data_IF_682471726258
#
_entry.id   IF_682471726258
#
_cell.length_a   1.000
_cell.length_b   1.000
_cell.length_c   1.000
_cell.angle_alpha   90.00
_cell.angle_beta   90.00
_cell.angle_gamma   90.00
#
_symmetry.space_group_name_H-M   'P 1'
#
loop_
_entity.id
_entity.type
_entity.pdbx_description
1 polymer ?
#
# COMPACT_ATOMS: atom_id res chain seq x y z
N UNK A 1 48.73 27.94 6.84
CA UNK A 1 47.36 27.37 6.73
C UNK A 1 46.46 28.00 7.82
N UNK A 2 46.99 27.90 9.03
CA UNK A 2 46.19 28.33 10.42
C UNK A 2 45.91 29.58 10.45
N UNK A 3 46.94 30.97 9.34
CA UNK A 3 46.73 32.12 9.59
C UNK A 3 45.70 32.89 8.68
N UNK A 4 45.33 31.91 8.00
CA UNK A 4 44.15 32.70 7.14
C UNK A 4 43.02 32.80 8.12
N UNK A 5 42.44 31.82 8.59
CA UNK A 5 41.37 31.84 9.11
C UNK A 5 41.11 32.90 10.50
N UNK A 6 42.07 33.60 11.08
CA UNK A 6 42.01 34.07 12.19
C UNK A 6 41.84 35.52 11.46
N UNK A 7 41.81 36.27 9.57
CA UNK A 7 41.73 37.47 9.87
C UNK A 7 40.75 37.51 9.16
N UNK A 8 39.85 36.78 9.16
CA UNK A 8 38.13 36.66 8.55
C UNK A 8 37.31 37.31 9.81
N UNK A 9 36.98 37.48 10.89
CA UNK A 9 36.55 38.31 12.08
C UNK A 9 36.52 39.37 12.44
N UNK A 10 37.28 40.45 11.45
CA UNK A 10 36.94 41.75 11.30
C UNK A 10 36.23 42.46 10.18
N UNK A 11 35.85 42.01 9.54
CA UNK A 11 35.23 42.57 8.51
C UNK A 11 33.20 42.64 8.71
N UNK A 12 32.80 41.45 10.12
CA UNK A 12 31.39 41.26 10.07
C UNK A 12 31.48 41.56 11.33
N UNK A 13 30.61 42.66 11.46
CA UNK A 13 29.69 43.06 13.05
C UNK A 13 28.99 41.82 13.70
N UNK A 14 28.73 41.73 15.10
CA UNK A 14 28.15 40.76 15.73
C UNK A 14 26.79 40.82 15.63
N UNK A 15 25.77 41.99 14.78
CA UNK A 15 24.25 41.73 14.12
C UNK A 15 24.15 41.03 12.59
N UNK A 16 25.79 41.15 12.23
CA UNK A 16 25.52 40.93 11.35
C UNK A 16 25.74 38.84 11.37
N UNK A 17 26.53 38.85 12.13
CA UNK A 17 26.53 37.46 12.43
C UNK A 17 25.24 37.21 12.67
N UNK A 18 24.69 37.61 13.66
CA UNK A 18 23.47 37.30 14.56
C UNK A 18 22.30 37.25 13.66
N UNK A 19 22.43 37.96 12.40
CA UNK A 19 21.17 38.11 11.10
C UNK A 19 21.91 37.23 10.31
N UNK A 20 22.73 36.57 10.12
CA UNK A 20 23.15 35.15 9.26
C UNK A 20 22.82 33.87 9.99
N UNK A 21 23.11 33.79 11.23
CA UNK A 21 22.50 32.86 12.22
C UNK A 21 21.13 32.34 11.78
N UNK A 22 20.20 33.91 12.07
CA UNK A 22 19.15 33.53 11.89
C UNK A 22 18.76 33.28 10.62
N UNK A 23 18.97 33.99 9.59
CA UNK A 23 18.73 33.23 7.54
C UNK A 23 19.27 31.96 7.36
N UNK A 24 20.46 31.86 8.13
CA UNK A 24 21.12 30.37 7.92
C UNK A 24 19.50 29.12 8.78
N UNK A 25 19.60 29.69 9.95
CA UNK A 25 18.23 28.45 10.80
C UNK A 25 17.13 28.98 9.83
N UNK A 26 16.35 29.75 10.00
CA UNK A 26 15.37 29.63 8.83
C UNK A 26 15.33 28.87 7.36
N UNK A 27 16.68 28.94 6.78
CA UNK A 27 16.72 28.08 5.57
C UNK A 27 17.04 26.66 5.78
N UNK A 28 17.51 26.63 6.90
CA UNK A 28 17.58 25.13 7.45
C UNK A 28 16.29 24.05 7.40
N UNK A 29 15.53 25.19 8.50
CA UNK A 29 14.48 24.79 8.65
C UNK A 29 13.48 23.99 7.41
N UNK A 30 13.54 25.64 6.18
CA UNK A 30 12.95 25.29 5.23
C UNK A 30 12.79 24.15 4.60
N UNK A 31 14.47 23.67 4.28
CA UNK A 31 15.46 22.40 3.87
C UNK A 31 14.88 21.16 4.73
N UNK A 32 14.67 20.96 5.67
CA UNK A 32 13.77 19.97 6.75
C UNK A 32 12.56 19.86 6.36
N UNK A 33 11.86 21.01 6.34
CA UNK A 33 10.36 20.72 5.95
C UNK A 33 10.45 19.88 3.97
N UNK A 34 10.92 20.77 3.56
CA UNK A 34 11.17 20.03 1.55
C UNK A 34 11.36 18.79 1.59
N UNK A 35 12.53 18.41 2.64
CA UNK A 35 13.06 16.99 2.53
C UNK A 35 11.93 15.82 3.12
N UNK A 36 10.98 16.39 4.03
CA UNK A 36 10.11 15.63 4.79
C UNK A 36 8.57 15.71 4.07
N UNK A 37 8.46 16.88 3.20
CA UNK A 37 7.70 16.57 2.56
C UNK A 37 7.99 15.57 0.96
N UNK A 38 9.12 15.73 0.23
CA UNK A 38 9.89 14.64 -0.80
C UNK A 38 9.45 13.34 -0.25
N UNK A 39 9.47 12.69 0.93
CA UNK A 39 9.23 11.53 1.56
C UNK A 39 7.99 11.01 1.79
N UNK A 40 7.36 11.98 1.76
CA UNK A 40 5.83 11.33 2.14
C UNK A 40 5.21 11.41 0.96
N UNK A 41 5.37 11.31 -0.22
CA UNK A 41 4.56 11.14 -1.32
C UNK A 41 4.44 9.48 -2.72
N UNK A 42 6.54 9.10 -1.97
CA UNK A 42 7.05 8.06 -2.49
C UNK A 42 6.64 6.34 -2.18
N UNK A 43 6.02 6.44 -0.71
CA UNK A 43 5.38 4.99 -0.83
C UNK A 43 4.78 4.25 -1.61
N UNK A 44 5.35 3.16 -1.98
CA UNK A 44 4.91 2.31 -3.05
C UNK A 44 3.84 1.52 -2.00
N UNK A 45 2.63 0.83 -2.99
CA UNK A 45 2.02 -0.36 -2.37
C UNK A 45 2.33 -1.48 -2.21
N UNK A 46 2.78 -1.63 -0.85
CA UNK A 46 3.01 -3.14 -0.20
C UNK A 46 2.58 -3.99 -0.74
N UNK A 47 3.23 -5.18 -0.98
CA UNK A 47 2.74 -6.76 -1.53
C UNK A 47 3.50 -8.09 -0.84
N UNK A 48 3.41 -8.61 0.53
CA UNK A 48 3.99 -9.81 0.17
C UNK A 48 3.87 -10.46 -0.04
N UNK A 49 4.53 -11.79 -0.25
CA UNK A 49 4.55 -13.06 -0.68
C UNK A 49 5.42 -13.70 0.15
N UNK A 50 4.60 -15.10 0.06
CA UNK A 50 5.24 -16.44 1.11
C UNK A 50 5.12 -17.62 0.36
N UNK A 51 5.74 -18.18 0.02
CA UNK A 51 6.14 -19.82 -0.56
C UNK A 51 5.18 -20.37 -0.03
N UNK A 52 4.13 -20.96 -0.15
CA UNK A 52 3.28 -22.23 1.03
C UNK A 52 3.09 -23.30 0.16
N UNK A 53 3.73 -24.54 0.39
CA UNK A 53 4.19 -26.10 -0.50
C UNK A 53 4.43 -25.30 -1.99
N UNK A 54 3.48 -25.61 -2.71
CA UNK A 54 3.86 -25.63 -4.58
C UNK A 54 3.43 -24.23 -4.70
N UNK A 55 3.04 -23.25 -4.16
CA UNK A 55 2.00 -22.23 -4.05
C UNK A 55 3.06 -20.96 -3.84
N UNK A 56 2.17 -19.50 -4.14
CA UNK A 56 3.20 -18.59 -3.28
C UNK A 56 1.86 -17.88 -2.94
N UNK A 57 1.44 -17.77 -1.62
CA UNK A 57 0.69 -16.45 -1.17
C UNK A 57 1.31 -14.94 -1.34
N UNK A 58 0.04 -14.36 -1.48
CA UNK A 58 0.25 -13.16 -1.62
C UNK A 58 -0.97 -12.29 -1.08
N UNK A 59 -0.34 -11.20 0.13
CA UNK A 59 -0.95 -10.44 0.90
C UNK A 59 -1.06 -9.17 0.47
N UNK A 60 -2.08 -8.11 -0.43
CA UNK A 60 -1.51 -7.06 -0.91
C UNK A 60 -2.43 -6.13 0.09
N UNK A 61 -1.92 -4.97 0.27
CA UNK A 61 -2.46 -3.72 0.97
C UNK A 61 -2.94 -2.75 0.42
N UNK A 62 -4.03 -2.01 1.20
CA UNK A 62 -4.13 -0.87 0.77
C UNK A 62 -2.98 0.44 0.73
N UNK A 63 -3.23 1.25 -0.18
CA UNK A 63 -2.27 2.77 -0.95
C UNK A 63 -1.78 3.21 0.41
N UNK A 64 -2.21 3.16 1.55
CA UNK A 64 -1.93 3.43 3.39
C UNK A 64 -0.63 2.71 3.50
N UNK A 65 -0.71 1.31 3.20
CA UNK A 65 -0.24 -0.06 3.41
C UNK A 65 -0.36 -0.77 5.17
N UNK A 66 -1.74 0.10 5.74
CA UNK A 66 -1.94 -0.35 6.55
C UNK A 66 -3.37 -1.46 7.34
N UNK A 67 -3.42 -1.29 5.94
CA UNK A 67 -4.83 -2.78 6.06
C UNK A 67 -4.51 -3.26 4.88
N UNK A 68 -5.30 -4.78 4.61
CA UNK A 68 -5.05 -5.94 3.67
C UNK A 68 -6.21 -5.23 2.90
N UNK A 69 -5.77 -5.78 1.43
CA UNK A 69 -6.78 -5.30 0.35
C UNK A 69 -7.14 -6.69 0.11
N UNK A 70 -6.49 -7.77 -0.60
CA UNK A 70 -6.53 -8.91 -0.58
C UNK A 70 -5.66 -10.26 -0.33
N UNK A 71 -5.96 -11.27 -0.29
CA UNK A 71 -5.03 -12.05 0.12
C UNK A 71 -5.18 -13.35 -1.06
N UNK A 72 -4.40 -14.21 -1.30
CA UNK A 72 -4.73 -14.95 -2.00
C UNK A 72 -3.70 -16.45 -2.45
N UNK A 73 -3.75 -17.21 -3.54
CA UNK A 73 -2.60 -17.78 -3.96
C UNK A 73 -2.55 -17.96 -5.66
N UNK A 74 -1.18 -17.82 -5.75
CA UNK A 74 -0.71 -18.38 -7.22
C UNK A 74 0.10 -19.64 -7.18
N UNK A 75 -0.15 -20.24 -8.14
CA UNK A 75 0.22 -21.63 -8.52
C UNK A 75 1.73 -21.43 -9.15
N UNK A 76 2.36 -22.65 -8.96
CA UNK A 76 3.96 -22.27 -9.76
C UNK A 76 4.33 -22.52 -11.03
N UNK A 77 3.26 -22.16 -12.06
CA UNK A 77 3.59 -21.57 -12.97
C UNK A 77 3.06 -19.49 -12.82
N UNK A 78 2.64 -19.19 -11.86
CA UNK A 78 1.96 -17.79 -11.41
C UNK A 78 0.75 -17.04 -12.06
N UNK A 79 -0.19 -18.66 -12.07
CA UNK A 79 -1.31 -18.18 -12.17
C UNK A 79 -2.39 -18.03 -10.96
N UNK A 80 -3.32 -17.55 -11.13
CA UNK A 80 -4.48 -17.40 -9.63
C UNK A 80 -4.59 -18.77 -9.15
N UNK A 81 -4.91 -19.10 -8.56
CA UNK A 81 -5.29 -20.46 -8.10
C UNK A 81 -5.41 -20.70 -7.03
N UNK A 82 -6.80 -21.28 -6.23
CA UNK A 82 -7.82 -21.44 -5.45
C UNK A 82 -8.32 -20.29 -4.69
N UNK A 83 -8.64 -19.95 -3.62
CA UNK A 83 -9.26 -19.09 -2.80
C UNK A 83 -8.68 -17.56 -2.96
N UNK A 84 -9.19 -16.49 -3.49
CA UNK A 84 -8.80 -14.50 -3.01
C UNK A 84 -9.97 -14.43 -2.57
N UNK A 85 -9.53 -13.73 -0.99
CA UNK A 85 -10.52 -12.85 -0.07
C UNK A 85 -10.16 -11.76 -0.40
N UNK A 86 -10.98 -10.74 -0.68
CA UNK A 86 -11.06 -9.22 -0.72
C UNK A 86 -11.65 -8.99 0.63
N UNK A 87 -11.11 -7.76 1.53
CA UNK A 87 -11.68 -7.19 2.64
C UNK A 87 -11.77 -5.27 2.09
N UNK A 88 -12.71 -4.79 3.02
CA UNK A 88 -12.50 -3.30 3.12
C UNK A 88 -11.52 -3.04 4.14
N UNK A 89 -11.45 -1.38 3.98
CA UNK A 89 -10.46 -0.83 5.15
C UNK A 89 -10.65 -1.08 6.12
N UNK A 90 -11.84 -1.31 6.95
CA UNK A 90 -12.51 -1.91 8.33
C UNK A 90 -11.79 -3.34 8.45
N UNK A 91 -11.45 -4.38 7.62
CA UNK A 91 -11.52 -5.81 7.27
C UNK A 91 -12.19 -6.47 7.31
N UNK A 92 -13.87 -6.37 7.08
CA UNK A 92 -14.54 -6.76 6.57
C UNK A 92 -14.46 -7.39 4.95
N UNK A 93 -15.24 -8.64 4.85
CA UNK A 93 -15.00 -9.41 3.50
C UNK A 93 -15.96 -8.61 2.61
N UNK A 94 -15.28 -8.63 1.06
CA UNK A 94 -16.14 -7.74 0.47
C UNK A 94 -16.37 -8.51 -0.95
N UNK A 95 -15.28 -9.68 -1.10
CA UNK A 95 -15.72 -10.60 -2.31
C UNK A 95 -14.70 -12.00 -1.28
N UNK A 96 -14.87 -13.38 -1.87
CA UNK A 96 -14.41 -14.14 -2.07
C UNK A 96 -14.66 -14.65 -3.09
N UNK A 97 -13.54 -14.92 -4.06
CA UNK A 97 -13.14 -15.29 -5.27
C UNK A 97 -12.47 -17.01 -5.81
N UNK A 98 -13.29 -17.65 -6.56
CA UNK A 98 -12.67 -18.65 -6.83
C UNK A 98 -11.60 -18.91 -8.12
N UNK A 99 -10.47 -19.36 -8.07
CA UNK A 99 -9.67 -19.73 -9.37
C UNK A 99 -8.81 -21.35 -9.31
N UNK A 100 -9.07 -21.42 -10.67
CA UNK A 100 -8.26 -22.58 -11.03
C UNK A 100 -7.49 -22.47 -12.40
N UNK A 101 -5.98 -22.46 -12.11
CA UNK A 101 -4.98 -22.45 -13.12
C UNK A 101 -5.44 -21.02 -14.10
N UNK A 102 -5.72 -20.02 -13.23
CA UNK A 102 -6.02 -18.55 -14.10
C UNK A 102 -7.20 -17.86 -14.78
N UNK A 103 -8.00 -18.90 -14.21
CA UNK A 103 -9.59 -18.73 -14.89
C UNK A 103 -10.51 -19.27 -13.60
N UNK A 104 -11.87 -18.19 -13.80
CA UNK A 104 -12.96 -17.82 -12.89
C UNK A 104 -13.16 -19.03 -12.76
N UNK A 105 -13.27 -20.27 -11.54
CA UNK A 105 -13.70 -21.55 -11.40
C UNK A 105 -14.53 -22.01 -9.87
N UNK A 106 -15.55 -22.10 -10.09
CA UNK A 106 -16.19 -22.10 -8.64
C UNK A 106 -17.05 -21.02 -7.86
N UNK A 107 -17.39 -21.20 -7.08
CA UNK A 107 -18.10 -19.83 -6.45
C UNK A 107 -17.55 -18.75 -6.03
N UNK A 108 -18.34 -17.47 -6.41
CA UNK A 108 -18.04 -15.65 -6.13
C UNK A 108 -19.14 -15.31 -5.10
N UNK A 109 -18.73 -14.80 -4.46
CA UNK A 109 -19.90 -13.96 -3.50
C UNK A 109 -19.02 -13.07 -3.11
N UNK A 110 -20.12 -11.81 -3.63
CA UNK A 110 -19.84 -10.14 -3.65
C UNK A 110 -20.50 -9.78 -2.30
N UNK A 111 -20.13 -9.61 -1.03
CA UNK A 111 -20.90 -8.91 0.41
C UNK A 111 -21.02 -7.37 -0.04
N UNK A 112 -22.65 -7.35 0.09
CA UNK A 112 -22.87 -5.65 0.16
C UNK A 112 -23.84 -5.43 1.86
N UNK A 113 -24.28 -4.71 2.13
CA UNK A 113 -24.43 -4.43 3.47
C UNK A 113 -25.78 -5.39 4.19
N UNK A 114 -27.08 -5.52 2.87
CA UNK A 114 -27.48 -6.72 3.37
C UNK A 114 -27.88 -7.44 2.41
N UNK A 115 -27.10 -7.53 1.48
CA UNK A 115 -27.03 -8.98 0.26
C UNK A 115 -25.96 -9.19 -0.07
N UNK A 116 -25.86 -10.70 -0.02
CA UNK A 116 -24.85 -11.46 -1.16
C UNK A 116 -25.09 -11.52 -2.18
N UNK A 117 -24.30 -11.40 -3.27
CA UNK A 117 -24.64 -11.65 -4.44
C UNK A 117 -23.56 -12.99 -4.63
N UNK A 118 -24.29 -14.19 -5.33
CA UNK A 118 -23.38 -15.66 -5.13
C UNK A 118 -23.90 -15.64 -6.97
N UNK A 119 -22.08 -16.03 -7.58
CA UNK A 119 -22.36 -16.19 -9.00
C UNK A 119 -21.02 -17.47 -9.11
N UNK A 120 -22.19 -18.28 -9.76
CA UNK A 120 -21.01 -19.66 -10.37
C UNK A 120 -20.12 -19.93 -11.09
N UNK A 121 -18.98 -19.76 -11.24
CA UNK A 121 -18.05 -19.72 -12.87
C UNK A 121 -17.84 -21.28 -12.73
N UNK A 122 -17.59 -21.12 -14.50
CA UNK A 122 -16.77 -22.71 -14.90
C UNK A 122 -16.27 -22.26 -15.89
N UNK A 123 -14.79 -22.03 -15.92
CA UNK A 123 -13.49 -22.02 -16.91
C UNK A 123 -14.11 -20.16 -17.72
N UNK A 124 -13.72 -19.51 -16.48
CA UNK A 124 -14.41 -18.00 -16.80
C UNK A 124 -15.88 -17.69 -17.50
N UNK A 125 -17.00 -18.50 -17.51
CA UNK A 125 -18.43 -18.41 -17.98
C UNK A 125 -19.01 -18.72 -16.56
N UNK A 126 -20.07 -17.49 -16.36
CA UNK A 126 -21.27 -17.78 -15.71
C UNK A 126 -22.11 -19.34 -16.08
N UNK A 127 -22.48 -20.20 -14.74
CA UNK A 127 -23.12 -21.15 -14.80
C UNK A 127 -24.55 -20.64 -14.03
N UNK A 128 -24.03 -20.05 -12.64
CA UNK A 128 -25.47 -19.94 -12.22
C UNK A 128 -24.94 -18.28 -11.42
N UNK A 129 -26.18 -17.90 -11.20
CA UNK A 129 -26.59 -16.48 -10.30
C UNK A 129 -27.26 -16.47 -9.25
N UNK A 130 -26.98 -16.31 -7.44
CA UNK A 130 -27.71 -16.42 -6.99
C UNK A 130 -27.81 -15.28 -5.60
N UNK A 131 -28.98 -14.87 -5.12
CA UNK A 131 -29.23 -13.81 -4.16
C UNK A 131 -29.07 -13.92 -2.82
N UNK A 132 -28.35 -14.30 -1.81
CA UNK A 132 -28.69 -14.32 -0.26
C UNK A 132 -28.62 -13.11 0.78
N UNK A 133 -30.19 -12.80 1.11
CA UNK A 133 -30.81 -11.56 2.24
C UNK A 133 -29.61 -12.01 3.36
N UNK A 134 -29.28 -10.81 3.80
CA UNK A 134 -28.61 -10.91 5.63
C UNK A 134 -29.41 -9.78 6.39
N UNK A 135 -30.15 -11.09 6.78
CA UNK A 135 -30.89 -10.33 8.05
C UNK A 135 -29.59 -10.07 9.24
N UNK A 136 -30.17 -8.51 9.92
CA UNK A 136 -29.23 -8.54 10.71
C UNK A 136 -29.60 -8.49 12.19
#
# INVERSE_FOLDING_TARGET
MLTIYKNLKFIVSKNDLLILKHIAMRALFSIVVALFVLTGFAQKQRIDYEKVNKKVKATYYYQDNTSIEKVGFFNAKGDLDGTWTSYNKEGKVTIIANYKKGKKDGVWEYYKPTVINIVTYKNNKIIATSKKEVNL
#
